data_IF_842601991821
#
_entry.id   IF_842601991821
#
_cell.length_a   1.000
_cell.length_b   1.000
_cell.length_c   1.000
_cell.angle_alpha   90.00
_cell.angle_beta   90.00
_cell.angle_gamma   90.00
#
_symmetry.space_group_name_H-M   'P 1'
#
loop_
_entity.id
_entity.type
_entity.pdbx_description
1 polymer ?
#
# COMPACT_ATOMS: atom_id res chain seq x y z
N UNK A 1 -63.97 15.22 33.53
CA UNK A 1 -62.52 16.16 33.51
C UNK A 1 -61.32 15.56 34.45
N UNK A 2 -60.59 15.21 33.89
CA UNK A 2 -59.44 14.70 34.60
C UNK A 2 -58.03 14.54 33.96
N UNK A 3 -57.29 15.94 34.18
CA UNK A 3 -55.93 15.35 33.23
C UNK A 3 -54.57 14.60 34.19
N UNK A 4 -54.41 13.80 33.18
CA UNK A 4 -53.00 13.08 34.10
C UNK A 4 -51.66 13.81 33.39
N UNK A 5 -50.78 14.11 34.29
CA UNK A 5 -49.63 14.68 34.34
C UNK A 5 -48.54 14.43 33.30
N UNK A 6 -48.15 15.47 32.68
CA UNK A 6 -47.04 14.96 31.38
C UNK A 6 -46.10 14.93 32.06
N UNK A 7 -45.58 13.44 31.47
CA UNK A 7 -43.80 13.51 31.76
C UNK A 7 -42.98 13.81 30.91
N UNK A 8 -41.96 14.53 32.10
CA UNK A 8 -41.03 15.31 31.10
C UNK A 8 -40.44 14.62 30.22
N UNK A 9 -39.76 14.78 29.18
CA UNK A 9 -38.71 14.62 27.97
C UNK A 9 -37.27 14.30 28.58
N UNK A 10 -37.18 13.22 27.96
CA UNK A 10 -36.11 12.73 27.97
C UNK A 10 -34.85 12.79 27.48
N UNK A 11 -33.68 13.60 27.77
CA UNK A 11 -32.64 13.88 26.63
C UNK A 11 -31.88 13.17 26.00
N UNK A 12 -32.37 12.49 24.54
CA UNK A 12 -31.50 11.69 24.14
C UNK A 12 -29.81 12.24 24.33
N UNK A 13 -29.16 11.38 24.95
CA UNK A 13 -27.85 12.06 24.60
C UNK A 13 -27.20 11.19 22.98
N UNK A 14 -26.94 12.66 22.15
CA UNK A 14 -26.38 12.24 20.85
C UNK A 14 -24.96 11.11 20.81
N UNK A 15 -24.68 10.73 20.26
CA UNK A 15 -23.57 10.45 19.86
C UNK A 15 -22.08 11.26 20.04
N UNK A 16 -21.79 10.82 20.98
CA UNK A 16 -20.81 12.24 21.19
C UNK A 16 -19.10 11.90 20.46
N UNK A 17 -19.01 13.75 19.66
CA UNK A 17 -17.97 13.76 18.91
C UNK A 17 -16.79 13.48 19.63
N UNK A 18 -16.38 11.99 19.60
CA UNK A 18 -15.48 11.20 20.15
C UNK A 18 -14.22 12.09 19.33
N UNK A 19 -13.64 12.90 20.09
CA UNK A 19 -12.76 13.88 19.98
C UNK A 19 -11.02 12.77 20.03
N UNK A 20 -11.50 11.76 19.38
CA UNK A 20 -10.21 10.98 19.59
C UNK A 20 -8.67 11.65 18.47
N UNK A 21 -7.73 11.97 19.53
CA UNK A 21 -6.86 12.15 19.72
C UNK A 21 -5.94 13.28 17.96
N UNK A 22 -6.01 14.50 18.14
CA UNK A 22 -5.20 15.09 17.52
C UNK A 22 -3.72 15.22 18.09
N UNK A 23 -3.38 14.36 18.91
CA UNK A 23 -1.73 14.08 19.17
C UNK A 23 -0.92 13.51 18.91
N UNK A 24 -0.88 12.09 18.32
CA UNK A 24 -0.24 11.31 17.73
C UNK A 24 0.30 11.72 16.38
N UNK A 25 -0.33 11.96 15.51
CA UNK A 25 0.13 12.18 14.50
C UNK A 25 1.65 12.80 13.79
N UNK A 26 1.97 13.65 14.63
CA UNK A 26 3.62 13.94 14.41
C UNK A 26 4.64 12.57 14.89
N UNK A 27 4.02 12.21 15.96
CA UNK A 27 4.39 10.25 16.49
C UNK A 27 4.69 9.61 14.97
N UNK A 28 3.75 9.05 15.13
CA UNK A 28 3.55 8.29 14.19
C UNK A 28 4.06 8.54 12.14
N UNK A 29 4.13 10.15 12.16
CA UNK A 29 4.66 10.73 10.77
C UNK A 29 6.80 10.24 11.09
N UNK A 30 6.95 11.05 12.27
CA UNK A 30 8.12 10.15 12.44
C UNK A 30 8.85 8.92 12.30
N UNK A 31 7.92 7.77 13.12
CA UNK A 31 7.72 6.58 12.91
C UNK A 31 8.34 6.46 11.40
N UNK A 32 7.22 6.99 10.32
CA UNK A 32 7.06 6.39 9.18
C UNK A 32 8.42 6.44 8.52
N UNK A 33 8.94 8.02 8.99
CA UNK A 33 10.08 8.28 7.99
C UNK A 33 11.30 7.58 8.39
N UNK A 34 11.15 7.18 9.71
CA UNK A 34 12.73 6.36 10.37
C UNK A 34 12.39 5.08 9.92
N UNK A 35 11.56 4.61 9.29
CA UNK A 35 11.25 3.46 8.43
C UNK A 35 11.55 3.79 7.08
N UNK A 36 11.56 4.54 6.14
CA UNK A 36 12.02 4.86 5.11
C UNK A 36 13.29 4.67 5.08
N UNK A 37 13.79 5.76 6.08
CA UNK A 37 15.38 5.18 5.99
C UNK A 37 15.93 4.29 6.04
N UNK A 38 15.62 3.49 6.81
CA UNK A 38 16.24 2.29 7.05
C UNK A 38 16.10 1.43 5.07
N UNK A 39 15.00 1.76 4.88
CA UNK A 39 14.59 1.48 3.36
C UNK A 39 15.53 2.05 2.41
N UNK A 40 15.83 3.12 2.51
CA UNK A 40 16.80 3.92 1.61
C UNK A 40 18.29 2.86 1.64
N UNK A 41 18.20 2.83 2.82
CA UNK A 41 19.53 2.18 3.18
C UNK A 41 20.27 0.58 1.79
N UNK A 42 18.96 -0.01 1.68
CA UNK A 42 18.88 -0.99 0.77
C UNK A 42 18.88 -1.26 -0.49
N UNK A 43 19.77 -0.18 -0.75
CA UNK A 43 20.81 -0.05 -1.84
C UNK A 43 20.99 -1.21 -3.05
N UNK A 44 20.41 -1.92 -4.16
CA UNK A 44 21.01 -2.48 -5.09
C UNK A 44 22.43 -1.94 -5.58
N UNK A 45 23.72 -2.18 -5.55
CA UNK A 45 24.60 -2.26 -6.27
C UNK A 45 24.54 -1.46 -7.31
N UNK A 46 23.96 -1.94 -8.21
CA UNK A 46 23.03 -1.46 -9.49
C UNK A 46 22.14 -0.38 -10.19
N UNK A 47 22.25 0.46 -8.91
CA UNK A 47 20.95 1.72 -8.78
C UNK A 47 21.55 2.53 -7.96
N UNK A 48 22.78 2.42 -7.22
CA UNK A 48 23.95 3.79 -6.57
C UNK A 48 24.13 4.74 -7.04
N UNK A 49 23.83 4.75 -8.67
CA UNK A 49 24.20 5.90 -9.80
C UNK A 49 23.00 6.83 -10.17
N UNK A 50 21.96 6.23 -9.69
CA UNK A 50 20.26 6.98 -10.15
C UNK A 50 20.39 8.21 -9.24
N UNK A 51 19.83 9.06 -9.43
CA UNK A 51 18.69 10.33 -8.96
C UNK A 51 18.39 9.55 -7.35
N UNK A 52 17.43 8.73 -7.78
CA UNK A 52 17.19 8.14 -6.34
C UNK A 52 17.01 6.79 -6.34
N UNK A 53 17.64 5.86 -5.79
CA UNK A 53 18.60 4.84 -5.95
C UNK A 53 16.89 3.46 -5.50
N UNK A 54 16.08 4.14 -4.03
CA UNK A 54 14.99 3.61 -3.82
C UNK A 54 14.17 4.28 -4.32
N UNK A 55 12.41 4.02 -4.12
CA UNK A 55 11.52 4.81 -4.34
C UNK A 55 11.46 5.21 -2.71
N UNK A 56 11.66 4.68 -1.64
CA UNK A 56 11.56 5.51 0.03
C UNK A 56 12.67 6.74 -0.08
N UNK A 57 13.71 6.57 -0.72
CA UNK A 57 14.55 7.47 -1.51
C UNK A 57 14.42 8.73 -1.73
N UNK A 58 13.24 8.16 -2.86
CA UNK A 58 12.10 9.54 -3.94
C UNK A 58 11.80 9.91 -2.71
N UNK A 59 10.80 9.76 -1.63
CA UNK A 59 9.63 9.80 -1.11
C UNK A 59 10.17 10.37 -0.17
N UNK A 60 11.24 10.00 0.26
CA UNK A 60 12.07 11.01 1.70
C UNK A 60 11.81 12.23 1.08
N UNK A 61 12.77 12.12 -0.04
CA UNK A 61 13.11 13.64 -0.76
C UNK A 61 12.12 14.81 -1.15
N UNK A 62 11.44 14.18 -1.64
CA UNK A 62 10.06 14.70 -2.34
C UNK A 62 8.69 14.92 -1.78
N UNK A 63 8.51 14.03 -0.65
CA UNK A 63 7.38 13.44 -0.67
C UNK A 63 6.59 14.43 0.74
N UNK A 64 5.10 14.34 0.72
CA UNK A 64 4.64 15.14 2.18
C UNK A 64 4.10 14.18 2.78
N UNK A 65 4.09 14.54 4.58
CA UNK A 65 3.54 13.47 5.39
C UNK A 65 2.26 14.41 5.80
N UNK A 66 1.03 13.31 5.61
CA UNK A 66 -0.65 13.43 5.31
C UNK A 66 -0.84 12.38 6.60
N UNK A 67 -1.66 13.54 7.77
CA UNK A 67 -2.74 12.40 8.57
C UNK A 67 -3.63 11.61 7.91
N UNK A 68 -4.05 10.48 8.52
CA UNK A 68 -5.48 9.78 8.09
C UNK A 68 -6.54 10.52 8.22
N UNK A 69 -7.45 9.93 7.56
CA UNK A 69 -9.25 10.81 7.52
C UNK A 69 -10.01 9.84 7.20
N UNK A 70 -11.27 9.99 7.79
CA UNK A 70 -11.91 9.45 8.21
C UNK A 70 -12.66 9.11 6.30
N UNK A 71 -13.23 7.69 5.41
CA UNK A 71 -13.74 7.85 4.53
C UNK A 71 -14.82 8.50 4.51
N UNK A 72 -14.84 9.68 3.67
CA UNK A 72 -16.12 10.51 3.33
C UNK A 72 -17.11 10.21 2.50
N UNK A 73 -16.72 8.56 1.31
CA UNK A 73 -17.66 8.32 0.29
C UNK A 73 -18.49 7.45 0.93
N UNK A 74 -18.99 7.54 1.96
CA UNK A 74 -20.25 6.58 2.65
C UNK A 74 -20.53 5.32 2.22
N UNK A 75 -21.09 4.72 1.60
CA UNK A 75 -21.37 3.49 0.71
C UNK A 75 -20.80 2.33 -0.09
N UNK A 76 -19.59 3.13 -0.66
CA UNK A 76 -19.00 2.67 -1.68
C UNK A 76 -17.91 1.81 -0.60
N UNK A 77 -18.03 0.50 -0.79
CA UNK A 77 -16.90 -0.76 -0.59
C UNK A 77 -15.55 0.25 -1.23
N UNK A 78 -14.83 -0.49 -0.06
CA UNK A 78 -13.21 -0.02 0.05
C UNK A 78 -12.58 -1.44 -0.80
N UNK A 79 -11.92 -1.34 -1.81
CA UNK A 79 -11.27 -2.19 -3.10
C UNK A 79 -10.08 -2.79 -2.03
N UNK A 80 -10.09 -3.18 -1.06
CA UNK A 80 -8.45 -3.87 -0.47
C UNK A 80 -7.56 -4.50 -1.62
N UNK A 81 -6.21 -4.00 -1.39
CA UNK A 81 -5.51 -5.06 -2.32
C UNK A 81 -5.57 -4.33 -3.45
N UNK A 82 -6.37 -3.42 -3.89
CA UNK A 82 -6.63 -2.88 -5.41
C UNK A 82 -6.10 -1.34 -5.07
N UNK A 83 -5.54 -0.70 -4.91
CA UNK A 83 -5.10 0.94 -3.83
C UNK A 83 -5.11 1.31 -4.83
N UNK A 84 -4.01 1.22 -6.28
CA UNK A 84 -3.34 1.72 -7.30
C UNK A 84 -4.46 2.07 -8.22
N UNK A 85 -5.44 0.79 -8.73
CA UNK A 85 -6.46 1.12 -9.48
C UNK A 85 -8.19 1.55 -8.66
N UNK A 86 -7.83 1.62 -7.33
CA UNK A 86 -8.69 2.30 -7.09
C UNK A 86 -8.55 3.94 -6.77
N UNK A 87 -7.31 4.15 -6.41
CA UNK A 87 -7.10 5.39 -6.52
C UNK A 87 -7.13 6.33 -7.77
N UNK A 88 -7.05 5.56 -8.88
CA UNK A 88 -6.93 6.25 -10.15
C UNK A 88 -8.36 6.13 -10.29
N UNK A 89 -9.60 5.06 -10.45
CA UNK A 89 -10.68 5.64 -10.03
C UNK A 89 -11.55 6.89 -9.59
N UNK A 90 -10.92 6.86 -8.24
CA UNK A 90 -11.55 7.99 -7.53
C UNK A 90 -10.92 9.22 -8.02
N UNK A 91 -9.68 9.19 -8.15
CA UNK A 91 -9.15 10.58 -9.00
C UNK A 91 -9.78 11.62 -10.23
N UNK A 92 -10.22 10.19 -10.95
CA UNK A 92 -10.69 10.34 -12.24
C UNK A 92 -12.11 11.00 -12.18
N UNK A 93 -12.84 10.39 -11.66
CA UNK A 93 -14.51 10.58 -10.92
C UNK A 93 -14.46 11.75 -10.30
N UNK A 94 -14.01 12.33 -8.87
CA UNK A 94 -13.95 13.48 -8.30
C UNK A 94 -12.94 14.23 -8.34
N UNK A 95 -11.77 14.48 -9.56
CA UNK A 95 -10.83 15.70 -10.12
C UNK A 95 -9.87 15.60 -8.75
N UNK A 96 -10.10 14.77 -8.03
CA UNK A 96 -9.16 14.22 -6.81
C UNK A 96 -7.52 14.34 -7.37
N UNK A 97 -6.91 14.79 -6.18
CA UNK A 97 -5.53 14.77 -6.66
C UNK A 97 -4.77 13.08 -6.49
N UNK A 98 -4.28 12.44 -7.28
CA UNK A 98 -3.67 10.65 -7.19
C UNK A 98 -2.38 11.27 -6.78
N UNK A 99 -1.88 10.41 -5.48
CA UNK A 99 -1.27 10.11 -4.44
C UNK A 99 -0.39 8.47 -4.18
N UNK A 100 1.07 9.01 -4.57
CA UNK A 100 1.24 7.88 -4.45
C UNK A 100 2.62 7.54 -3.44
N UNK A 101 3.25 6.42 -2.14
CA UNK A 101 4.49 7.06 -1.47
C UNK A 101 4.36 5.58 -0.31
N UNK A 102 4.37 5.52 0.84
CA UNK A 102 4.07 4.74 1.95
C UNK A 102 2.96 4.94 2.95
N UNK A 103 2.11 4.09 3.32
CA UNK A 103 1.25 4.20 4.91
C UNK A 103 1.97 3.11 5.86
N UNK A 104 1.88 3.66 6.84
CA UNK A 104 2.45 3.53 8.01
C UNK A 104 0.94 1.93 8.80
N UNK A 105 0.78 1.34 8.48
CA UNK A 105 0.30 0.10 9.22
C UNK A 105 0.23 0.56 11.07
N UNK A 106 -1.33 0.29 11.67
CA UNK A 106 -1.35 0.14 12.99
C UNK A 106 -1.14 -1.15 13.31
N UNK A 107 -1.28 -2.00 12.64
CA UNK A 107 -0.53 -3.47 13.07
C UNK A 107 1.38 -3.37 12.68
N UNK A 108 2.12 -3.53 14.05
CA UNK A 108 3.35 -3.17 13.69
C UNK A 108 3.89 -4.54 13.00
N UNK A 109 3.19 -5.72 13.01
CA UNK A 109 3.48 -6.70 12.10
C UNK A 109 3.57 -6.52 10.48
N UNK A 110 2.87 -5.31 10.12
CA UNK A 110 3.01 -4.88 8.73
C UNK A 110 3.71 -3.78 8.59
N UNK A 111 3.60 -3.25 9.66
CA UNK A 111 4.35 -1.79 9.19
C UNK A 111 4.43 -0.82 8.61
N UNK A 112 5.58 -0.24 7.77
CA UNK A 112 5.73 0.64 6.72
C UNK A 112 5.23 -0.13 5.17
N UNK A 113 4.44 0.02 4.11
CA UNK A 113 4.29 -0.74 2.54
C UNK A 113 3.70 0.45 1.64
N UNK A 114 4.02 0.23 0.46
CA UNK A 114 3.91 1.23 -0.81
C UNK A 114 2.79 1.15 -1.02
N UNK A 115 1.75 2.06 -1.45
CA UNK A 115 0.74 2.09 -0.78
C UNK A 115 0.21 3.46 -1.87
N UNK A 116 -1.31 3.98 -2.61
CA UNK A 116 -1.92 4.79 -3.16
C UNK A 116 -3.36 5.26 -3.04
N UNK A 117 -3.22 6.09 -2.86
CA UNK A 117 -4.31 7.32 -2.36
C UNK A 117 -4.98 8.69 -3.29
N UNK A 118 -6.18 9.32 -2.70
CA UNK A 118 -6.09 10.22 -3.22
C UNK A 118 -6.23 11.82 -2.13
N UNK A 119 -6.05 12.98 -2.73
CA UNK A 119 -6.24 13.89 -2.02
C UNK A 119 -7.11 14.81 -2.37
N UNK A 120 -8.50 14.87 -1.33
CA UNK A 120 -9.35 16.29 -1.70
C UNK A 120 -8.57 17.37 -1.90
N UNK A 121 -9.77 18.33 -2.18
CA UNK A 121 -9.27 19.46 -2.80
C UNK A 121 -8.88 20.53 -1.05
N UNK A 122 -10.06 19.92 0.17
CA UNK A 122 -8.83 20.72 0.69
C UNK A 122 -7.52 19.68 2.02
N UNK A 123 -6.99 19.07 0.70
CA UNK A 123 -5.51 18.14 1.13
C UNK A 123 -6.20 16.67 2.18
N UNK A 124 -7.15 16.56 2.90
CA UNK A 124 -7.07 15.53 3.58
C UNK A 124 -7.13 13.99 2.51
N UNK A 125 -6.34 13.34 2.79
CA UNK A 125 -6.21 11.76 2.50
C UNK A 125 -8.07 11.15 2.69
N UNK A 126 -8.44 10.67 1.20
CA UNK A 126 -8.83 9.97 0.65
C UNK A 126 -8.31 8.63 -0.02
N UNK A 127 -8.41 7.57 0.97
CA UNK A 127 -8.26 6.10 0.82
C UNK A 127 -9.40 5.41 0.28
N UNK A 128 -9.18 4.50 -0.98
CA UNK A 128 -10.63 4.16 -1.16
C UNK A 128 -9.84 2.60 -1.66
N UNK A 129 -8.83 1.68 -0.27
CA UNK A 129 -8.83 0.51 0.00
C UNK A 129 -8.54 -0.01 1.52
N UNK A 130 -8.13 0.93 2.29
CA UNK A 130 -8.13 1.38 3.85
C UNK A 130 -8.05 -0.13 4.72
N UNK A 131 -9.16 -0.20 5.28
CA UNK A 131 -10.21 0.50 6.29
C UNK A 131 -9.66 1.59 7.19
N UNK A 132 -10.67 2.10 7.84
CA UNK A 132 -10.50 3.67 8.47
C UNK A 132 -9.74 2.74 9.59
N UNK A 133 -8.53 3.35 10.61
CA UNK A 133 -8.14 3.15 11.65
C UNK A 133 -6.89 2.20 11.46
N UNK A 134 -7.24 1.54 9.92
CA UNK A 134 -6.08 0.87 9.84
C UNK A 134 -4.50 1.12 9.60
N UNK A 135 -4.18 2.80 9.41
CA UNK A 135 -3.01 3.42 8.92
C UNK A 135 -2.96 4.59 10.15
N UNK A 136 -2.06 4.48 10.41
CA UNK A 136 -1.76 6.02 11.72
C UNK A 136 -0.79 7.37 10.74
N UNK A 137 -0.02 7.04 9.91
CA UNK A 137 0.32 8.12 8.79
C UNK A 137 0.34 7.45 7.14
N UNK A 138 0.57 8.52 6.64
CA UNK A 138 1.08 8.55 4.96
C UNK A 138 2.16 9.56 4.51
N UNK A 139 3.26 8.97 3.95
CA UNK A 139 4.08 9.86 3.35
C UNK A 139 4.27 9.71 1.81
N UNK A 140 3.53 10.70 1.31
CA UNK A 140 3.51 10.20 -0.45
C UNK A 140 3.95 11.78 -1.14
N UNK A 141 3.81 11.37 -2.52
CA UNK A 141 3.77 12.60 -3.81
C UNK A 141 2.62 12.35 -4.47
N UNK A 142 2.16 13.88 -4.25
CA UNK A 142 0.62 14.50 -5.42
C UNK A 142 1.48 14.26 -6.29
N UNK A 143 1.12 13.58 -7.21
CA UNK A 143 1.27 13.37 -9.15
C UNK A 143 0.04 14.46 -9.79
N UNK A 144 1.15 15.45 -10.61
CA UNK A 144 0.08 16.00 -11.53
C UNK A 144 -0.56 15.15 -12.92
N UNK A 145 -2.20 15.64 -12.78
CA UNK A 145 -2.81 15.06 -13.87
C UNK A 145 -1.97 14.70 -15.31
N UNK A 146 -1.07 15.88 -15.40
CA UNK A 146 -0.17 15.97 -16.92
C UNK A 146 0.64 14.80 -16.87
N UNK A 147 1.34 14.57 -15.73
CA UNK A 147 2.23 13.58 -15.39
C UNK A 147 1.41 12.00 -15.76
N UNK A 148 0.76 12.17 -14.72
CA UNK A 148 0.01 10.45 -14.90
C UNK A 148 -0.42 9.69 -16.09
N UNK A 149 -0.85 11.18 -17.53
CA UNK A 149 -1.41 10.43 -18.64
C UNK A 149 -0.21 10.79 -19.40
N UNK A 150 1.27 11.53 -19.06
CA UNK A 150 2.52 11.35 -19.80
C UNK A 150 2.99 9.97 -19.54
N UNK A 151 3.23 9.01 -18.34
CA UNK A 151 3.63 7.61 -18.08
C UNK A 151 2.66 6.74 -19.07
N UNK A 152 1.43 7.16 -19.00
CA UNK A 152 0.63 5.88 -20.07
C UNK A 152 0.30 4.41 -18.82
N UNK A 153 1.02 4.49 -18.13
CA UNK A 153 0.54 3.18 -17.04
C UNK A 153 -1.12 2.73 -16.85
N UNK A 154 -1.85 3.15 -17.29
CA UNK A 154 -3.18 3.36 -16.64
C UNK A 154 -3.52 2.95 -15.11
N UNK A 155 -4.22 1.96 -14.64
CA UNK A 155 -4.47 1.96 -13.45
C UNK A 155 -3.54 1.29 -12.35
N UNK A 156 -2.63 1.21 -12.80
CA UNK A 156 -1.59 0.27 -12.50
C UNK A 156 -0.94 1.99 -11.06
N UNK A 157 0.64 1.22 -10.37
CA UNK A 157 1.37 1.85 -10.33
C UNK A 157 2.14 2.91 -11.08
N UNK A 158 2.06 4.10 -10.83
CA UNK A 158 2.73 5.03 -11.81
C UNK A 158 4.34 5.08 -11.51
N UNK A 159 4.77 5.21 -10.21
CA UNK A 159 6.21 5.49 -9.65
C UNK A 159 6.77 4.18 -9.00
N UNK A 160 5.67 3.55 -8.35
CA UNK A 160 5.92 2.40 -7.52
C UNK A 160 6.20 0.88 -7.94
N UNK A 161 6.40 0.12 -7.67
CA UNK A 161 6.08 -1.49 -7.67
C UNK A 161 4.60 -1.48 -7.91
N UNK A 162 4.00 -2.23 -8.98
CA UNK A 162 2.53 -2.65 -9.00
C UNK A 162 2.83 -3.49 -8.77
N UNK A 163 1.28 -4.18 -8.54
CA UNK A 163 0.95 -5.95 -8.30
C UNK A 163 1.54 -6.97 -8.81
N UNK A 164 1.97 -6.71 -9.94
CA UNK A 164 2.69 -7.70 -11.00
C UNK A 164 3.82 -7.10 -11.01
N UNK A 165 5.05 -8.02 -9.90
CA UNK A 165 5.89 -8.16 -9.93
C UNK A 165 7.40 -8.00 -11.09
N UNK A 166 6.78 -8.47 -12.33
CA UNK A 166 7.44 -8.28 -13.17
C UNK A 166 7.84 -7.41 -14.08
N UNK A 167 6.57 -6.00 -13.68
CA UNK A 167 6.48 -4.91 -14.75
C UNK A 167 7.34 -4.13 -12.82
N UNK A 168 8.50 -4.00 -13.05
CA UNK A 168 9.19 -3.08 -12.15
C UNK A 168 8.65 -1.24 -12.17
N UNK A 169 9.43 -1.14 -10.23
CA UNK A 169 9.15 0.53 -9.92
C UNK A 169 9.27 1.14 -11.69
N UNK A 170 9.04 2.14 -11.75
CA UNK A 170 9.56 3.01 -12.70
C UNK A 170 11.11 3.70 -13.11
N UNK A 171 12.21 3.03 -13.44
CA UNK A 171 13.47 2.20 -13.55
C UNK A 171 13.65 4.18 -14.33
N UNK A 172 12.75 5.08 -15.24
CA UNK A 172 13.25 6.41 -15.44
C UNK A 172 13.07 7.53 -14.86
N UNK A 173 11.84 7.61 -13.58
CA UNK A 173 11.68 8.24 -12.66
C UNK A 173 12.81 8.15 -11.70
N UNK A 174 13.14 7.09 -11.18
CA UNK A 174 14.09 6.79 -10.30
C UNK A 174 15.44 7.07 -10.94
N UNK A 175 15.69 6.50 -12.01
CA UNK A 175 17.34 7.14 -12.21
C UNK A 175 17.93 8.52 -12.96
N UNK A 176 16.67 8.73 -13.57
CA UNK A 176 16.63 10.03 -14.29
C UNK A 176 16.30 11.48 -14.03
N UNK A 177 15.15 11.02 -12.62
CA UNK A 177 14.66 11.84 -11.92
C UNK A 177 12.94 12.08 -11.78
N UNK A 178 12.83 13.10 -11.06
CA UNK A 178 11.34 13.66 -11.50
C UNK A 178 11.45 14.57 -12.12
N UNK A 179 10.32 14.88 -13.38
CA UNK A 179 10.30 16.34 -14.09
C UNK A 179 10.17 17.19 -13.09
N UNK A 180 9.93 18.22 -13.46
CA UNK A 180 9.62 19.58 -12.69
C UNK A 180 8.10 19.86 -12.23
N UNK A 181 7.17 19.56 -13.15
CA UNK A 181 5.99 19.20 -13.47
C UNK A 181 5.20 18.55 -12.76
N UNK A 182 5.97 17.60 -12.74
CA UNK A 182 5.43 15.60 -12.12
C UNK A 182 5.06 15.67 -10.95
N UNK A 183 4.92 16.64 -9.74
CA UNK A 183 4.49 16.89 -8.50
C UNK A 183 3.34 18.20 -8.37
N UNK A 184 2.58 17.80 -7.97
CA UNK A 184 1.14 18.73 -7.20
C UNK A 184 1.83 20.10 -6.00
N UNK A 185 2.05 21.30 -6.35
CA UNK A 185 2.59 21.74 -5.50
C UNK A 185 1.53 22.50 -4.69
N UNK A 186 0.23 22.87 -5.28
CA UNK A 186 -0.81 22.86 -4.19
C UNK A 186 -2.03 21.50 -4.62
N UNK A 187 -2.38 21.07 -3.49
CA UNK A 187 -3.71 20.35 -3.48
C UNK A 187 -4.32 20.59 -4.05
N UNK A 188 -4.83 21.94 -4.05
CA UNK A 188 -5.96 22.67 -5.35
C UNK A 188 -5.99 22.54 -6.35
N UNK A 189 -4.74 22.82 -6.71
CA UNK A 189 -4.31 22.88 -8.16
C UNK A 189 -4.18 21.71 -8.85
N UNK A 190 -4.12 20.17 -8.38
CA UNK A 190 -4.42 19.50 -8.70
C UNK A 190 -5.17 18.96 -9.52
N UNK A 191 -6.23 19.42 -9.38
CA UNK A 191 -7.76 19.51 -9.93
C UNK A 191 -8.14 19.74 -11.30
N UNK A 192 -7.37 20.84 -11.53
CA UNK A 192 -7.71 21.79 -12.46
C UNK A 192 -7.53 22.55 -13.53
N UNK A 193 -5.58 21.94 -14.13
CA UNK A 193 -4.96 22.88 -14.70
C UNK A 193 -5.38 22.26 -16.54
N UNK A 194 -6.05 21.42 -16.31
CA UNK A 194 -7.14 21.22 -17.82
C UNK A 194 -8.14 21.41 -17.89
N UNK A 195 -9.16 21.76 -18.80
CA UNK A 195 -10.61 21.62 -18.61
C UNK A 195 -11.14 20.19 -18.19
N UNK A 196 -11.65 20.73 -17.11
CA UNK A 196 -12.68 19.64 -16.38
C UNK A 196 -13.60 18.63 -17.65
N UNK A 197 -13.41 17.76 -18.20
CA UNK A 197 -13.84 17.14 -19.19
C UNK A 197 -14.99 16.53 -18.33
N UNK A 198 -16.55 17.19 -18.36
CA UNK A 198 -17.89 16.82 -17.47
C UNK A 198 -17.53 15.40 -17.80
N UNK A 199 -17.50 14.81 -16.19
CA UNK A 199 -17.46 13.28 -16.17
C UNK A 199 -19.14 12.63 -16.59
N UNK A 200 -18.67 12.49 -17.97
CA UNK A 200 -19.64 11.77 -18.56
C UNK A 200 -19.77 10.67 -18.01
N UNK A 201 -20.99 9.76 -17.55
CA UNK A 201 -21.29 8.57 -17.34
C UNK A 201 -20.50 7.43 -18.40
N UNK A 202 -19.22 7.13 -18.13
CA UNK A 202 -19.09 6.21 -19.18
C UNK A 202 -20.28 4.82 -18.73
N UNK A 203 -20.73 4.54 -19.92
CA UNK A 203 -21.46 3.30 -19.49
C UNK A 203 -20.68 2.09 -19.15
N UNK A 204 -20.69 1.59 -18.31
CA UNK A 204 -19.94 0.48 -17.50
C UNK A 204 -20.55 -0.81 -19.00
N UNK A 205 -19.34 -0.73 -19.96
CA UNK A 205 -19.18 -1.57 -20.85
C UNK A 205 -19.01 -2.83 -20.57
N UNK A 206 -20.34 -3.44 -20.72
CA UNK A 206 -20.25 -4.75 -20.20
C UNK A 206 -19.00 -5.68 -21.56
N UNK A 207 -17.99 -6.69 -20.71
CA UNK A 207 -16.75 -6.75 -21.72
C UNK A 207 -17.23 -8.20 -22.47
N UNK A 208 -17.97 -8.37 -24.08
CA UNK A 208 -18.55 -8.85 -24.90
C UNK A 208 -17.18 -8.32 -26.13
N UNK A 209 -16.79 -9.47 -26.64
CA UNK A 209 -15.91 -9.20 -28.01
C UNK A 209 -15.03 -9.13 -27.92
N UNK A 210 -13.79 -10.16 -27.82
CA UNK A 210 -12.71 -10.25 -28.95
C UNK A 210 -11.37 -9.61 -29.25
N UNK A 211 -11.03 -9.99 -28.84
CA UNK A 211 -9.09 -9.81 -29.00
C UNK A 211 -8.47 -10.58 -29.35
N UNK A 212 -8.00 -11.23 -30.29
CA UNK A 212 -7.92 -12.07 -30.62
C UNK A 212 -5.83 -12.01 -30.33
N UNK A 213 -5.21 -13.38 -29.89
CA UNK A 213 -3.69 -13.46 -29.07
C UNK A 213 -3.29 -13.24 -28.11
N UNK A 214 -4.24 -12.72 -26.78
CA UNK A 214 -3.59 -13.20 -25.81
C UNK A 214 -3.25 -14.28 -25.59
N UNK A 215 -1.97 -14.74 -25.31
CA UNK A 215 -1.84 -16.20 -24.91
C UNK A 215 -1.94 -16.41 -23.42
N UNK A 216 -3.10 -17.26 -22.97
CA UNK A 216 -3.27 -17.58 -21.97
C UNK A 216 -2.28 -18.44 -21.11
N UNK A 217 -1.04 -17.75 -20.21
CA UNK A 217 -0.66 -18.11 -19.17
C UNK A 217 -1.22 -17.91 -17.91
N UNK A 218 -1.42 -18.78 -17.31
CA UNK A 218 -1.78 -19.38 -15.86
C UNK A 218 -0.67 -17.82 -15.26
N UNK A 219 -1.60 -17.06 -14.46
CA UNK A 219 -0.57 -16.51 -13.55
C UNK A 219 0.35 -17.51 -12.87
N UNK A 220 1.72 -17.19 -12.60
CA UNK A 220 2.81 -17.82 -11.69
C UNK A 220 1.86 -17.62 -10.65
N UNK A 221 2.47 -18.89 -9.87
CA UNK A 221 2.17 -18.59 -8.42
C UNK A 221 3.06 -17.80 -7.36
N UNK A 222 2.34 -17.18 -6.37
CA UNK A 222 3.28 -16.30 -5.89
C UNK A 222 4.57 -16.83 -5.04
N UNK A 223 4.85 -17.75 -4.34
CA UNK A 223 6.05 -18.90 -4.52
C UNK A 223 6.96 -19.13 -5.39
N UNK A 224 6.54 -19.25 -7.23
CA UNK A 224 7.08 -19.30 -8.22
C UNK A 224 8.15 -17.62 -8.64
N UNK A 225 7.06 -16.82 -8.25
CA UNK A 225 7.73 -15.46 -8.48
C UNK A 225 9.17 -15.15 -7.64
N UNK A 226 8.61 -15.69 -6.22
CA UNK A 226 9.73 -15.28 -5.24
C UNK A 226 11.02 -16.12 -5.69
N UNK A 227 10.72 -17.36 -6.00
CA UNK A 227 11.80 -18.16 -5.95
C UNK A 227 12.64 -17.71 -7.74
N UNK A 228 11.76 -17.10 -8.82
CA UNK A 228 13.05 -16.25 -9.73
C UNK A 228 13.43 -15.23 -9.34
N UNK A 229 12.58 -14.33 -8.35
CA UNK A 229 13.60 -13.05 -8.26
C UNK A 229 14.51 -13.60 -7.42
N UNK A 230 14.95 -14.12 -6.63
CA UNK A 230 15.93 -14.70 -5.54
C UNK A 230 16.69 -15.29 -6.79
N UNK A 231 16.25 -16.32 -7.18
CA UNK A 231 17.40 -16.77 -8.33
C UNK A 231 18.02 -15.85 -9.24
N UNK A 232 16.85 -14.94 -9.59
CA UNK A 232 17.94 -13.48 -10.37
C UNK A 232 18.32 -12.66 -9.77
N UNK A 233 18.42 -12.68 -8.34
CA UNK A 233 19.26 -11.92 -7.59
C UNK A 233 20.55 -12.72 -6.99
N UNK A 234 21.27 -13.69 -7.52
CA UNK A 234 21.69 -14.60 -7.21
C UNK A 234 21.75 -15.12 -5.71
N UNK A 235 21.11 -15.18 -5.13
CA UNK A 235 20.97 -15.67 -3.52
C UNK A 235 20.22 -16.94 -3.76
N UNK A 236 21.41 -17.85 -2.87
CA UNK A 236 20.91 -19.38 -2.62
C UNK A 236 19.88 -19.28 -1.64
N UNK A 237 18.82 -19.53 -1.15
CA UNK A 237 17.98 -20.20 -0.75
C UNK A 237 17.34 -21.77 -0.46
N UNK A 238 16.86 -22.00 0.57
CA UNK A 238 16.14 -23.39 0.64
C UNK A 238 14.56 -22.85 0.87
N UNK A 239 13.91 -23.44 0.19
CA UNK A 239 12.27 -23.56 0.18
C UNK A 239 11.54 -24.74 0.85
N UNK A 240 10.87 -24.43 1.97
CA UNK A 240 10.27 -25.14 2.70
C UNK A 240 9.01 -24.92 2.70
N UNK A 241 7.67 -25.79 2.02
CA UNK A 241 6.74 -25.47 2.29
C UNK A 241 6.26 -26.41 3.19
N UNK A 242 5.07 -26.21 4.24
CA UNK A 242 4.69 -26.32 5.09
C UNK A 242 2.84 -25.94 4.83
N UNK A 243 1.65 -27.16 5.55
CA UNK A 243 0.45 -26.40 5.67
C UNK A 243 -0.03 -26.05 7.36
N UNK A 244 -0.40 -25.62 6.92
CA UNK A 244 -0.49 -24.81 8.72
C UNK A 244 -2.19 -25.35 9.15
N UNK A 245 -2.67 -25.21 10.57
CA UNK A 245 -3.74 -25.68 10.91
C UNK A 245 -4.89 -25.67 10.41
N UNK A 246 -4.89 -24.72 9.34
CA UNK A 246 -5.92 -24.27 8.76
C UNK A 246 -6.50 -24.93 7.42
N UNK A 247 -5.56 -25.24 6.92
CA UNK A 247 -5.05 -25.42 5.78
C UNK A 247 -4.43 -24.90 4.49
N UNK A 248 -3.76 -24.07 4.94
CA UNK A 248 -3.15 -23.02 3.99
C UNK A 248 -1.82 -23.33 4.12
N UNK A 249 -1.45 -23.33 2.31
CA UNK A 249 -0.37 -23.91 1.99
C UNK A 249 0.99 -22.80 2.68
N UNK A 250 1.59 -22.60 2.92
CA UNK A 250 2.94 -21.55 3.22
C UNK A 250 4.21 -22.21 2.89
N UNK A 251 4.80 -20.91 1.77
CA UNK A 251 6.02 -21.28 1.30
C UNK A 251 6.91 -20.32 2.57
N UNK A 252 7.68 -21.07 2.63
CA UNK A 252 9.18 -20.32 3.78
C UNK A 252 10.52 -20.64 2.73
N UNK A 253 11.41 -19.37 2.48
CA UNK A 253 12.63 -19.09 2.17
C UNK A 253 13.40 -19.19 3.02
N UNK A 254 14.19 -19.73 2.69
CA UNK A 254 15.79 -19.25 4.24
C UNK A 254 17.17 -19.52 3.70
N UNK A 255 18.03 -18.66 3.54
CA UNK A 255 19.69 -18.57 3.78
C UNK A 255 19.68 -20.14 3.90
N UNK A 256 20.41 -20.60 3.08
CA UNK A 256 20.91 -22.10 3.84
C UNK A 256 22.27 -22.07 4.74
N UNK A 257 21.72 -22.44 5.95
CA UNK A 257 22.80 -22.05 7.24
C UNK A 257 24.47 -22.80 6.68
N UNK A 258 25.16 -22.01 7.00
CA UNK A 258 26.62 -22.87 6.56
C UNK A 258 27.28 -23.15 5.76
N UNK A 259 26.39 -22.31 4.62
CA UNK A 259 27.36 -22.12 3.18
C UNK A 259 28.00 -20.94 3.56
N UNK A 260 29.41 -20.75 3.21
CA UNK A 260 30.25 -19.60 2.73
C UNK A 260 30.00 -19.71 1.71
N UNK A 261 29.92 -17.79 1.38
CA UNK A 261 29.49 -17.84 0.03
C UNK A 261 30.75 -18.40 -0.66
N UNK A 262 30.54 -19.03 -2.29
CA UNK A 262 31.76 -19.41 -3.31
C UNK A 262 32.72 -18.36 -2.99
N UNK A 263 33.90 -18.18 -2.84
CA UNK A 263 34.75 -16.91 -2.87
C UNK A 263 35.16 -17.51 -4.86
N UNK A 264 34.99 -16.59 -5.53
CA UNK A 264 35.10 -16.16 -6.79
C UNK A 264 36.58 -16.66 -6.63
N UNK A 265 37.55 -17.69 -7.50
CA UNK A 265 38.73 -17.26 -7.31
C UNK A 265 39.20 -16.35 -8.24
N UNK A 266 39.70 -14.99 -7.42
CA UNK A 266 40.78 -14.21 -7.60
C UNK A 266 41.80 -13.61 -6.65
N UNK A 267 43.14 -14.01 -6.19
CA UNK A 267 43.88 -12.84 -5.53
C UNK A 267 44.17 -14.01 -4.46
N UNK A 268 45.31 -13.46 -4.71
CA UNK A 268 46.22 -14.52 -4.00
C UNK A 268 47.27 -13.47 -3.01
N UNK A 269 47.09 -13.75 -1.65
CA UNK A 269 48.18 -12.47 -0.31
C UNK A 269 47.30 -12.54 0.54
N UNK A 270 48.59 -12.48 1.63
CA UNK A 270 48.19 -12.24 3.22
C UNK A 270 47.91 -13.17 4.34
N UNK A 271 48.06 -13.47 5.25
CA UNK A 271 47.46 -13.99 6.25
C UNK A 271 47.02 -13.42 7.25
N UNK A 272 46.02 -13.17 7.27
CA UNK A 272 45.61 -12.33 8.96
C UNK A 272 44.93 -12.88 10.23
N UNK A 273 45.52 -13.25 10.91
CA UNK A 273 45.51 -13.30 12.93
C UNK A 273 44.52 -14.02 12.46
N UNK A 274 43.64 -15.02 13.33
CA UNK A 274 42.55 -15.61 13.66
C UNK A 274 42.42 -15.58 15.39
N UNK A 275 41.76 -14.22 15.64
CA UNK A 275 41.11 -13.88 17.07
C UNK A 275 39.99 -12.52 16.86
N UNK A 276 39.35 -13.23 17.67
CA UNK A 276 38.13 -12.06 17.96
C UNK A 276 36.69 -12.27 17.30
N UNK A 277 35.14 -11.67 17.69
CA UNK A 277 34.40 -11.76 16.73
C UNK A 277 33.58 -13.31 16.84
N UNK A 278 33.02 -13.45 17.79
CA UNK A 278 31.46 -14.25 17.88
C UNK A 278 30.38 -12.87 17.52
N UNK A 279 29.84 -12.92 16.62
CA UNK A 279 28.36 -12.34 16.49
C UNK A 279 27.33 -12.82 16.96
N UNK A 280 26.05 -12.85 17.17
CA UNK A 280 24.73 -13.43 17.10
C UNK A 280 24.09 -13.05 15.66
N UNK A 281 24.08 -14.10 15.00
CA UNK A 281 23.21 -13.59 13.77
C UNK A 281 21.69 -13.65 14.21
N UNK A 282 21.69 -12.84 13.33
CA UNK A 282 20.01 -12.66 13.44
C UNK A 282 19.22 -13.37 12.03
N UNK A 283 18.33 -14.10 12.04
CA UNK A 283 17.88 -15.40 11.09
C UNK A 283 16.97 -14.31 10.83
N UNK A 284 16.94 -14.00 9.36
CA UNK A 284 16.26 -12.69 8.76
C UNK A 284 15.11 -13.96 8.13
N UNK A 285 13.88 -14.06 8.77
CA UNK A 285 13.06 -14.89 8.36
C UNK A 285 12.02 -14.15 7.35
N UNK A 286 11.60 -14.00 6.53
CA UNK A 286 10.88 -13.65 5.38
C UNK A 286 9.76 -14.35 5.04
N UNK A 287 8.70 -14.48 5.93
CA UNK A 287 7.53 -15.20 5.98
C UNK A 287 6.22 -14.36 4.64
N UNK A 288 6.48 -14.98 3.86
CA UNK A 288 5.98 -14.27 2.34
C UNK A 288 4.38 -14.90 2.83
N UNK A 289 3.17 -14.28 3.42
CA UNK A 289 1.95 -15.09 3.11
C UNK A 289 1.50 -14.31 1.98
N UNK A 290 1.35 -15.24 0.84
CA UNK A 290 0.50 -14.77 -0.26
C UNK A 290 -0.81 -14.57 0.22
N UNK A 291 -1.54 -13.21 0.32
CA UNK A 291 -2.76 -12.79 1.02
C UNK A 291 -3.60 -12.88 -0.25
N UNK A 292 -4.51 -14.44 -0.38
CA UNK A 292 -5.22 -14.75 -0.70
C UNK A 292 -6.36 -14.04 0.37
N UNK A 293 -7.08 -13.32 0.21
CA UNK A 293 -8.47 -13.19 1.05
C UNK A 293 -9.57 -13.90 0.80
N UNK A 294 -10.07 -14.48 1.69
CA UNK A 294 -11.40 -14.59 1.56
C UNK A 294 -12.65 -14.34 1.38
N UNK A 295 -13.54 -13.77 0.77
CA UNK A 295 -15.15 -13.56 1.05
C UNK A 295 -15.57 -14.09 2.23
N UNK A 296 -15.76 -14.03 3.44
CA UNK A 296 -16.49 -14.13 4.36
C UNK A 296 -16.66 -14.54 5.53
N UNK A 297 -15.71 -13.60 5.90
CA UNK A 297 -14.58 -13.38 7.50
C UNK A 297 -15.71 -12.31 8.23
N UNK A 298 -16.45 -11.96 8.02
CA UNK A 298 -17.49 -10.37 8.53
C UNK A 298 -18.84 -11.30 9.46
N UNK A 299 -18.71 -11.64 11.18
CA UNK A 299 -19.46 -11.96 11.46
C UNK A 299 -20.41 -10.73 11.74
N UNK A 300 -21.47 -11.21 11.15
CA UNK A 300 -23.04 -10.35 11.11
C UNK A 300 -23.88 -10.54 12.41
N UNK A 301 -23.01 -9.46 13.64
CA UNK A 301 -23.96 -8.96 14.23
C UNK A 301 -25.50 -8.69 14.06
N UNK A 302 -26.38 -9.92 13.42
CA UNK A 302 -27.95 -9.45 13.25
C UNK A 302 -28.37 -9.06 14.80
N UNK A 303 -28.75 -7.65 15.36
CA UNK A 303 -29.79 -7.67 16.22
C UNK A 303 -31.10 -8.13 15.95
N UNK A 304 -31.14 -9.37 17.33
CA UNK A 304 -32.61 -10.26 17.31
C UNK A 304 -33.86 -8.49 16.58
N UNK A 305 -34.74 -9.06 15.67
CA UNK A 305 -35.62 -8.13 15.72
C UNK A 305 -36.98 -8.78 16.66
N UNK A 306 -36.59 -7.16 18.01
CA UNK A 306 -37.77 -7.67 18.98
C UNK A 306 -39.28 -8.40 18.53
N UNK A 307 -39.80 -9.47 18.97
CA UNK A 307 -40.89 -9.96 19.43
C UNK A 307 -42.23 -9.10 19.62
N UNK A 308 -42.90 -8.97 18.47
CA UNK A 308 -44.50 -8.17 18.73
C UNK A 308 -45.25 -9.28 19.22
N UNK A 309 -45.89 -8.41 20.36
CA UNK A 309 -46.36 -9.50 21.46
C UNK A 309 -47.90 -10.13 21.03
N UNK A 310 -48.68 -11.17 21.08
CA UNK A 310 -49.22 -12.05 20.40
C UNK A 310 -50.45 -11.24 20.84
N UNK A 311 -51.74 -10.68 20.13
CA UNK A 311 -53.15 -10.62 21.16
C UNK A 311 -53.51 -12.06 21.47
N UNK A 312 -54.22 -11.70 22.55
CA UNK A 312 -55.03 -12.12 23.29
C UNK A 312 -56.41 -12.96 22.11
#
# INVERSE_FOLDING_TARGET
MTHAPHKPGETAHGPGDGAHDRGDGPVHAGHLRAVLEQLRTLVPKRRRDWAYPTFAGLVLTHGRDFAPASWTAGTHPRRTGECFAAAHEWADREGWAYCEGYALAADPVIGAFEHAWCLTPDGRVADPAIPDGWVLAYRGLPLTASFLRAQGRGDAAVITLPRDMLVGPNAAVLRDGLPSDALATDTRLAAGDGPAVPARHLPTTHAGDGLPGRTDREPLSPATQVRDLLTAAGIDFEETVHTDGSGTVVTAFRHPAGRRPRRSHAERGVPVSADTLREPRADVVVSLRAWGWREGSYGTEFSRPSRAPRPD
#
